data_IF_860644744008
#
_entry.id   IF_860644744008
#
_cell.length_a   1.000
_cell.length_b   1.000
_cell.length_c   1.000
_cell.angle_alpha   90.00
_cell.angle_beta   90.00
_cell.angle_gamma   90.00
#
_symmetry.space_group_name_H-M   'P 1'
#
loop_
_entity.id
_entity.type
_entity.pdbx_description
1 polymer ?
#
# COMPACT_ATOMS: atom_id res chain seq x y z
N UNK A 1 -3.80 -29.41 2.51
CA UNK A 1 -4.20 -28.85 2.15
C UNK A 1 -5.63 -28.43 2.87
N UNK A 2 -6.21 -29.62 2.73
CA UNK A 2 -8.31 -29.91 3.22
C UNK A 2 -8.40 -29.19 4.63
N UNK A 3 -6.82 -29.51 5.28
CA UNK A 3 -7.31 -29.52 6.81
C UNK A 3 -7.49 -27.89 7.37
N UNK A 4 -6.84 -27.39 6.28
CA UNK A 4 -7.39 -25.40 6.47
C UNK A 4 -8.46 -24.89 6.13
N UNK A 5 -9.03 -25.52 5.11
CA UNK A 5 -10.57 -24.85 4.74
C UNK A 5 -11.49 -25.46 5.54
N UNK A 6 -11.59 -26.40 6.40
CA UNK A 6 -12.39 -26.60 7.57
C UNK A 6 -12.45 -25.73 8.88
N UNK A 7 -11.52 -24.58 8.81
CA UNK A 7 -11.66 -24.00 10.03
C UNK A 7 -11.99 -22.66 9.99
N UNK A 8 -12.52 -22.38 8.00
CA UNK A 8 -12.98 -21.44 7.37
C UNK A 8 -14.58 -21.00 7.86
N UNK A 9 -14.85 -19.88 8.56
CA UNK A 9 -16.22 -19.43 9.25
C UNK A 9 -16.51 -18.62 7.46
N UNK A 10 -17.44 -19.44 6.50
CA UNK A 10 -17.86 -19.09 5.62
C UNK A 10 -18.97 -18.22 5.72
N UNK A 11 -20.13 -17.73 6.69
CA UNK A 11 -20.65 -17.24 7.14
C UNK A 11 -20.26 -15.62 7.25
N UNK A 12 -18.92 -15.66 8.12
CA UNK A 12 -18.03 -14.45 8.07
C UNK A 12 -17.46 -13.87 7.01
N UNK A 13 -16.95 -15.02 6.00
CA UNK A 13 -16.14 -14.98 4.97
C UNK A 13 -16.95 -14.19 4.14
N UNK A 14 -18.44 -14.25 3.90
CA UNK A 14 -19.10 -14.21 2.29
C UNK A 14 -19.64 -12.84 3.12
N UNK A 15 -19.90 -12.69 4.38
CA UNK A 15 -20.57 -11.38 5.09
C UNK A 15 -19.48 -9.98 4.57
N UNK A 16 -18.16 -10.93 5.15
CA UNK A 16 -17.09 -9.71 4.40
C UNK A 16 -16.78 -9.31 3.18
N UNK A 17 -17.55 -10.26 2.49
CA UNK A 17 -17.09 -10.27 0.86
C UNK A 17 -18.39 -8.99 0.42
N UNK A 18 -19.78 -9.38 1.06
CA UNK A 18 -20.81 -8.43 0.88
C UNK A 18 -20.41 -6.99 1.36
N UNK A 19 -19.96 -6.46 2.22
CA UNK A 19 -19.25 -5.71 2.78
C UNK A 19 -18.39 -4.55 1.94
N UNK A 20 -17.71 -5.11 0.96
CA UNK A 20 -16.73 -4.94 -0.20
C UNK A 20 -17.59 -4.01 -0.75
N UNK A 21 -18.61 -4.55 -0.83
CA UNK A 21 -19.60 -3.49 -2.20
C UNK A 21 -20.07 -2.31 -1.40
N UNK A 22 -20.14 -2.51 -0.25
CA UNK A 22 -21.05 -1.15 0.73
C UNK A 22 -19.99 -0.20 1.00
N UNK A 23 -18.63 -0.64 0.84
CA UNK A 23 -17.47 0.50 1.44
C UNK A 23 -17.25 0.99 0.41
N UNK A 24 -17.64 -0.05 -1.03
CA UNK A 24 -17.40 1.35 -2.30
C UNK A 24 -18.65 2.02 -3.23
N UNK A 25 -19.78 1.75 -2.50
CA UNK A 25 -20.89 2.41 -2.96
C UNK A 25 -21.27 3.24 -1.40
N UNK A 26 -20.82 3.62 -0.29
CA UNK A 26 -20.94 4.48 0.85
C UNK A 26 -21.15 5.89 0.41
N UNK A 27 -22.21 6.29 -0.11
CA UNK A 27 -23.25 7.66 0.25
C UNK A 27 -23.10 8.48 1.27
N UNK A 28 -22.72 8.13 2.32
CA UNK A 28 -22.53 8.76 3.47
C UNK A 28 -21.76 9.85 3.49
N UNK A 29 -20.67 9.74 3.00
CA UNK A 29 -19.87 11.04 2.39
C UNK A 29 -21.12 11.88 1.96
N UNK A 30 -22.19 12.00 1.41
CA UNK A 30 -22.75 12.91 1.19
C UNK A 30 -23.47 14.02 2.65
N UNK A 31 -23.53 12.96 3.57
CA UNK A 31 -24.44 13.61 4.84
C UNK A 31 -23.51 14.63 5.11
N UNK A 32 -22.01 14.45 4.91
CA UNK A 32 -21.16 15.43 5.26
C UNK A 32 -20.58 16.28 4.50
N UNK A 33 -21.47 16.54 3.51
CA UNK A 33 -20.81 17.09 2.00
C UNK A 33 -20.17 18.89 2.52
N UNK A 34 -21.46 19.42 2.97
CA UNK A 34 -21.32 21.11 3.17
C UNK A 34 -20.36 21.21 4.16
N UNK A 35 -20.50 20.39 5.32
CA UNK A 35 -19.57 20.77 6.45
C UNK A 35 -18.09 20.48 6.14
N UNK A 36 -17.82 19.31 5.26
CA UNK A 36 -16.47 19.18 4.76
C UNK A 36 -16.39 20.45 3.77
N UNK A 37 -17.34 20.80 3.15
CA UNK A 37 -17.13 21.58 1.85
C UNK A 37 -16.39 23.06 2.82
N UNK A 38 -16.90 23.58 4.16
CA UNK A 38 -17.01 24.69 4.84
C UNK A 38 -15.48 24.40 5.64
N UNK A 39 -15.00 23.21 5.86
CA UNK A 39 -13.74 23.19 6.63
C UNK A 39 -12.68 22.99 5.25
N UNK A 40 -13.08 22.82 4.54
CA UNK A 40 -12.21 23.05 3.44
C UNK A 40 -11.60 24.30 2.46
N UNK A 41 -12.80 25.33 2.70
CA UNK A 41 -12.83 26.89 2.00
C UNK A 41 -12.87 27.38 3.22
N UNK A 42 -12.96 26.85 4.29
CA UNK A 42 -11.85 28.40 5.74
C UNK A 42 -10.65 28.69 5.03
N UNK A 43 -10.82 30.16 5.36
CA UNK A 43 -9.61 30.81 4.78
C UNK A 43 -9.13 30.93 3.42
N UNK A 44 -9.88 30.21 2.58
CA UNK A 44 -9.03 30.21 1.48
C UNK A 44 -9.33 31.40 0.61
N UNK A 45 -8.22 31.95 -0.16
CA UNK A 45 -8.27 32.75 -0.98
C UNK A 45 -8.12 32.00 -2.61
N UNK A 46 -9.35 33.12 -3.18
CA UNK A 46 -9.46 32.57 -4.92
C UNK A 46 -10.70 31.71 -4.73
N UNK A 47 -10.65 30.72 -6.07
CA UNK A 47 -11.98 29.55 -6.42
C UNK A 47 -12.08 28.74 -5.26
N UNK A 48 -13.42 28.44 -4.68
CA UNK A 48 -13.57 27.53 -3.70
C UNK A 48 -13.61 26.35 -4.11
N UNK A 49 -14.03 25.12 -3.48
CA UNK A 49 -14.15 23.83 -3.51
C UNK A 49 -15.55 23.96 -3.64
N UNK A 50 -16.10 22.77 -4.59
CA UNK A 50 -17.65 22.31 -4.85
C UNK A 50 -17.75 21.22 -4.90
N UNK A 51 -16.80 20.54 -4.34
CA UNK A 51 -17.13 18.83 -3.94
C UNK A 51 -16.01 18.22 -2.80
N UNK A 52 -16.49 17.52 -1.68
CA UNK A 52 -15.69 17.21 -0.46
C UNK A 52 -14.55 16.43 -1.06
N UNK A 53 -13.26 16.65 -0.56
CA UNK A 53 -12.24 15.53 -0.87
C UNK A 53 -12.48 13.96 -0.80
N UNK A 54 -13.59 13.60 0.44
CA UNK A 54 -14.19 12.48 0.59
C UNK A 54 -14.78 11.98 0.03
N UNK A 55 -15.83 12.73 -1.04
CA UNK A 55 -16.33 12.55 -2.21
C UNK A 55 -15.63 11.66 -3.72
N UNK A 56 -14.45 12.98 -3.69
CA UNK A 56 -13.59 13.32 -4.75
C UNK A 56 -12.67 11.42 -4.63
N UNK A 57 -12.58 10.98 -3.05
CA UNK A 57 -12.08 9.83 -3.11
C UNK A 57 -12.61 8.75 -3.24
N UNK A 58 -13.73 8.82 -3.14
CA UNK A 58 -14.87 7.75 -3.54
C UNK A 58 -14.94 7.37 -4.44
N UNK A 59 -14.87 8.37 -5.76
CA UNK A 59 -15.00 7.91 -7.01
C UNK A 59 -13.76 7.52 -7.42
N UNK A 60 -12.58 8.15 -6.95
CA UNK A 60 -11.15 7.31 -7.10
C UNK A 60 -11.17 6.30 -6.67
N UNK A 61 -11.93 5.23 -5.65
CA UNK A 61 -12.17 3.90 -5.36
C UNK A 61 -12.75 2.79 -5.94
N UNK A 62 -13.95 3.87 -6.77
CA UNK A 62 -14.84 3.23 -7.56
C UNK A 62 -14.36 3.15 -8.63
N UNK A 63 -13.39 3.83 -9.46
CA UNK A 63 -12.38 4.14 -10.72
C UNK A 63 -11.94 2.79 -10.68
N UNK A 64 -10.79 2.78 -8.91
CA UNK A 64 -10.04 1.48 -9.45
C UNK A 64 -10.08 0.38 -9.18
N UNK A 65 -11.68 0.10 -8.62
CA UNK A 65 -12.53 -1.13 -8.76
C UNK A 65 -13.00 -1.91 -9.89
N UNK A 66 -13.80 -1.09 -10.27
CA UNK A 66 -14.59 -1.06 -11.34
C UNK A 66 -13.50 -1.05 -12.70
N UNK A 67 -12.35 -0.72 -12.51
CA UNK A 67 -11.56 -0.34 -13.39
C UNK A 67 -12.15 1.00 -14.76
N UNK A 68 -12.76 1.82 -14.28
CA UNK A 68 -13.64 2.75 -14.71
C UNK A 68 -12.33 3.98 -15.57
N UNK A 69 -12.73 4.65 -16.82
CA UNK A 69 -12.41 5.46 -17.21
C UNK A 69 -13.01 6.92 -16.41
N UNK A 70 -12.10 7.87 -16.68
CA UNK A 70 -12.77 8.83 -15.71
C UNK A 70 -14.32 9.17 -16.56
N UNK A 71 -14.12 9.15 -17.80
CA UNK A 71 -15.36 9.24 -18.59
C UNK A 71 -16.62 8.83 -17.78
N UNK A 72 -16.54 7.40 -17.90
CA UNK A 72 -17.22 6.56 -17.67
C UNK A 72 -17.43 6.22 -16.27
N UNK A 73 -16.84 6.90 -15.21
CA UNK A 73 -16.84 7.28 -13.60
C UNK A 73 -18.04 8.43 -13.75
N UNK A 74 -17.81 9.52 -14.52
CA UNK A 74 -18.82 10.30 -14.44
C UNK A 74 -19.93 9.88 -14.91
N UNK A 75 -20.53 9.05 -15.91
CA UNK A 75 -21.64 8.64 -16.30
C UNK A 75 -22.19 7.68 -15.63
N UNK A 76 -21.40 7.10 -14.58
CA UNK A 76 -21.81 6.13 -13.34
C UNK A 76 -22.65 7.23 -12.68
N UNK A 77 -21.94 8.39 -12.09
CA UNK A 77 -22.56 8.75 -10.91
C UNK A 77 -23.76 9.68 -11.55
N UNK A 78 -23.69 10.02 -12.98
CA UNK A 78 -24.86 10.76 -13.39
C UNK A 78 -25.97 9.55 -13.35
N UNK A 79 -25.91 8.67 -13.71
CA UNK A 79 -26.82 7.27 -13.24
C UNK A 79 -27.61 6.81 -12.30
N UNK A 80 -26.25 6.81 -11.15
CA UNK A 80 -27.06 6.23 -10.18
C UNK A 80 -27.20 7.71 -8.89
N UNK A 81 -26.59 8.51 -8.94
CA UNK A 81 -26.55 9.52 -7.84
C UNK A 81 -27.02 11.14 -8.21
N UNK A 82 -27.10 11.10 -10.01
CA UNK A 82 -27.65 12.79 -10.11
C UNK A 82 -28.96 13.26 -9.36
N UNK A 83 -29.54 12.71 -8.98
CA UNK A 83 -30.54 13.42 -7.84
C UNK A 83 -30.60 12.80 -6.71
N UNK A 84 -29.76 12.25 -6.14
CA UNK A 84 -29.20 12.46 -4.44
C UNK A 84 -27.98 13.34 -4.16
N UNK A 85 -27.17 14.01 -5.06
CA UNK A 85 -25.58 14.79 -4.76
C UNK A 85 -26.12 15.88 -5.22
N UNK A 86 -25.56 17.24 -4.34
CA UNK A 86 -25.69 18.49 -4.45
C UNK A 86 -25.51 18.93 -5.73
N UNK A 87 -24.15 18.52 -6.44
CA UNK A 87 -23.57 18.87 -7.56
C UNK A 87 -22.54 17.26 -7.84
N UNK A 88 -21.96 17.11 -9.57
CA UNK A 88 -21.58 16.12 -10.17
C UNK A 88 -20.51 16.50 -10.64
N UNK A 89 -19.03 16.14 -10.42
CA UNK A 89 -18.04 16.72 -11.31
C UNK A 89 -17.83 16.11 -12.75
N UNK A 90 -17.19 16.85 -13.08
CA UNK A 90 -17.06 16.30 -14.86
C UNK A 90 -15.70 15.31 -14.78
N UNK A 91 -15.42 14.46 -15.31
CA UNK A 91 -14.50 14.11 -15.89
C UNK A 91 -12.90 14.83 -15.51
N UNK A 92 -12.49 16.07 -15.86
CA UNK A 92 -11.96 16.49 -15.79
C UNK A 92 -11.37 16.84 -14.20
N UNK A 93 -11.97 17.66 -14.06
CA UNK A 93 -12.30 17.77 -12.23
C UNK A 93 -12.12 16.24 -11.70
N UNK A 94 -12.51 15.45 -11.58
CA UNK A 94 -12.29 14.13 -10.95
C UNK A 94 -10.96 14.05 -11.12
N UNK A 95 -9.85 14.04 -12.40
CA UNK A 95 -9.21 13.66 -12.49
C UNK A 95 -8.23 14.11 -11.76
N UNK A 96 -8.10 15.94 -11.89
CA UNK A 96 -7.31 16.75 -11.23
C UNK A 96 -7.67 16.56 -9.93
N UNK A 97 -8.80 16.72 -9.41
CA UNK A 97 -9.36 16.25 -8.25
C UNK A 97 -8.64 14.59 -7.57
N UNK A 98 -8.63 14.22 -7.94
CA UNK A 98 -7.94 12.59 -7.60
C UNK A 98 -6.48 12.76 -7.37
N UNK A 99 -5.62 13.27 -8.48
CA UNK A 99 -4.23 13.44 -8.87
C UNK A 99 -3.49 14.42 -8.00
N UNK A 100 -4.43 15.02 -7.46
CA UNK A 100 -3.28 16.44 -6.29
C UNK A 100 -3.90 16.31 -5.38
N UNK A 101 -5.36 15.35 -4.47
CA UNK A 101 -5.65 14.79 -3.49
C UNK A 101 -4.53 14.22 -2.26
N UNK A 102 -4.29 14.29 -1.13
CA UNK A 102 -3.62 13.69 -0.39
C UNK A 102 -3.63 12.32 0.25
N UNK A 103 -3.60 11.25 -1.04
CA UNK A 103 -4.57 9.72 -0.39
C UNK A 103 -3.60 9.38 0.59
N UNK A 104 -4.27 9.16 1.93
CA UNK A 104 -3.81 8.35 2.96
C UNK A 104 -3.53 6.71 3.11
N UNK A 105 -2.53 5.89 2.71
CA UNK A 105 -2.96 4.38 3.78
C UNK A 105 -3.44 3.83 4.78
N UNK A 106 -3.13 5.11 5.86
CA UNK A 106 -3.30 4.47 7.30
C UNK A 106 -4.48 5.30 7.45
N UNK A 107 -5.87 5.12 7.76
CA UNK A 107 -6.68 6.09 8.22
C UNK A 107 -6.12 6.37 9.88
N UNK A 108 -5.91 7.69 10.55
CA UNK A 108 -5.77 7.70 11.93
C UNK A 108 -6.16 6.88 13.20
N UNK A 109 -7.43 6.20 12.21
CA UNK A 109 -8.46 5.52 13.13
C UNK A 109 -8.15 4.42 13.78
N UNK A 110 -6.73 4.60 14.71
CA UNK A 110 -7.13 3.20 16.27
C UNK A 110 -5.92 3.82 16.71
N UNK A 111 -6.87 5.46 17.36
CA UNK A 111 -6.66 5.75 18.34
C UNK A 111 -6.66 4.85 19.82
N UNK A 112 -5.75 4.17 20.11
CA UNK A 112 -6.11 3.09 21.07
C UNK A 112 -5.06 1.98 21.08
N UNK A 113 -4.01 1.66 20.27
CA UNK A 113 -3.46 0.57 19.44
C UNK A 113 -2.06 1.24 19.70
N UNK A 114 -1.04 1.34 20.72
CA UNK A 114 -0.10 0.93 21.15
C UNK A 114 0.80 0.04 20.95
N UNK A 115 0.04 -0.79 20.27
CA UNK A 115 0.41 -2.20 20.17
C UNK A 115 1.99 -2.12 19.30
N UNK A 116 2.87 -2.84 19.73
CA UNK A 116 4.10 -3.20 19.44
C UNK A 116 3.64 -3.69 17.76
N UNK A 117 4.21 -3.15 16.65
CA UNK A 117 4.16 -3.88 15.25
C UNK A 117 5.55 -4.54 14.38
N UNK A 118 5.44 -5.89 13.93
CA UNK A 118 6.20 -6.40 13.33
C UNK A 118 5.68 -6.31 11.54
N UNK A 119 7.02 -5.69 11.38
CA UNK A 119 6.08 -5.34 10.02
C UNK A 119 7.10 -6.57 8.73
N UNK A 120 6.83 -6.55 7.33
CA UNK A 120 7.19 -7.29 6.52
C UNK A 120 7.06 -6.42 5.52
N UNK A 121 8.38 -6.55 4.54
CA UNK A 121 8.67 -5.54 3.71
C UNK A 121 9.15 -6.61 2.26
N UNK A 122 8.52 -6.35 1.53
CA UNK A 122 8.92 -7.05 -0.04
C UNK A 122 8.69 -5.84 -1.40
N UNK A 123 8.62 -5.81 -2.24
CA UNK A 123 8.76 -5.58 -3.49
C UNK A 123 7.92 -5.95 -4.24
N UNK A 124 7.39 -5.71 -5.63
CA UNK A 124 6.73 -6.23 -6.73
C UNK A 124 6.72 -5.37 -7.89
N UNK A 125 6.47 -5.66 -9.22
CA UNK A 125 6.58 -5.52 -10.08
C UNK A 125 4.84 -5.16 -10.98
N UNK A 126 4.60 -3.48 -11.30
CA UNK A 126 3.19 -3.68 -11.77
C UNK A 126 3.44 -2.83 -12.90
N UNK A 127 2.46 -3.79 -14.07
CA UNK A 127 2.05 -3.12 -15.56
C UNK A 127 1.99 -2.28 -15.42
N UNK A 128 2.21 -1.15 -16.59
CA UNK A 128 1.56 0.55 -17.20
C UNK A 128 0.93 -0.12 -18.03
N UNK A 129 -0.13 -0.25 -18.22
CA UNK A 129 -1.18 -0.57 -19.13
C UNK A 129 -0.66 0.03 -20.47
N UNK A 130 -1.20 -0.26 -21.41
CA UNK A 130 -0.64 0.66 -23.29
C UNK A 130 0.15 0.91 -23.19
N UNK A 131 1.60 0.48 -22.41
CA UNK A 131 3.11 0.56 -23.01
C UNK A 131 3.30 -0.84 -23.33
N UNK A 132 3.31 -0.95 -24.62
CA UNK A 132 3.22 -1.44 -25.49
C UNK A 132 5.09 -1.84 -26.01
N UNK A 133 6.02 -2.34 -26.96
CA UNK A 133 7.21 -2.11 -27.14
C UNK A 133 7.34 -1.29 -27.82
N UNK A 134 6.96 -0.66 -28.84
CA UNK A 134 7.08 0.88 -28.96
C UNK A 134 7.68 2.06 -28.15
N UNK A 135 7.11 1.85 -26.41
CA UNK A 135 7.31 2.72 -25.65
C UNK A 135 8.90 2.25 -25.07
N UNK A 136 9.41 0.90 -24.69
CA UNK A 136 10.51 0.33 -24.98
C UNK A 136 11.40 1.04 -25.74
N UNK A 137 11.26 0.98 -26.93
CA UNK A 137 12.15 1.57 -27.90
C UNK A 137 12.13 2.72 -27.46
N UNK A 138 10.92 3.68 -27.23
CA UNK A 138 11.25 5.30 -27.76
C UNK A 138 12.20 6.29 -26.48
N UNK A 139 11.79 5.13 -25.04
CA UNK A 139 12.03 5.76 -24.03
C UNK A 139 13.02 4.93 -23.21
N UNK A 140 13.94 4.35 -24.08
CA UNK A 140 14.92 3.14 -23.87
C UNK A 140 14.96 2.52 -22.32
N UNK A 141 13.13 2.32 -21.71
CA UNK A 141 12.77 1.51 -20.56
C UNK A 141 13.30 -0.13 -20.76
N UNK A 142 13.60 -1.21 -19.81
CA UNK A 142 14.05 -2.40 -20.44
C UNK A 142 12.31 -3.37 -20.27
N UNK A 143 11.12 -2.64 -19.47
CA UNK A 143 10.47 -3.56 -18.85
C UNK A 143 9.14 -2.82 -18.84
N UNK A 144 9.23 -1.82 -19.28
CA UNK A 144 7.49 -0.87 -18.43
C UNK A 144 6.79 -1.39 -17.83
N UNK A 145 7.71 -1.25 -16.55
CA UNK A 145 6.93 -1.39 -14.96
C UNK A 145 7.15 -0.73 -13.75
N UNK A 146 6.38 -0.59 -13.13
CA UNK A 146 6.50 0.42 -11.74
C UNK A 146 6.95 -0.95 -10.68
N UNK A 147 8.08 -0.56 -9.68
CA UNK A 147 8.21 -0.99 -9.01
C UNK A 147 7.31 -0.71 -7.37
N UNK A 148 6.64 -1.32 -6.87
CA UNK A 148 5.81 -0.59 -5.24
C UNK A 148 6.88 -1.79 -4.52
N UNK A 149 7.12 -1.04 -3.08
CA UNK A 149 7.89 -1.32 -2.12
C UNK A 149 6.64 -1.21 -0.96
N UNK A 150 6.31 -2.34 -0.16
CA UNK A 150 5.54 -2.23 0.78
C UNK A 150 5.85 -2.73 2.11
N UNK A 151 5.68 -2.35 3.55
CA UNK A 151 5.51 -2.15 4.79
C UNK A 151 3.90 -2.57 4.81
N UNK A 152 3.87 -4.16 5.40
CA UNK A 152 2.52 -4.68 5.55
C UNK A 152 2.75 -5.40 7.21
N UNK A 153 1.91 -4.82 8.17
CA UNK A 153 1.28 -5.27 9.13
C UNK A 153 1.27 -6.96 9.29
N UNK A 154 2.05 -7.83 9.64
CA UNK A 154 1.71 -9.18 9.63
C UNK A 154 0.86 -9.98 10.57
N UNK A 155 0.36 -8.97 11.39
CA UNK A 155 -0.91 -9.61 12.30
C UNK A 155 -2.35 -9.42 11.81
N UNK A 156 -2.37 -7.94 11.40
CA UNK A 156 -3.71 -8.09 10.25
C UNK A 156 -3.54 -7.66 8.98
N UNK A 157 -2.68 -7.90 7.98
CA UNK A 157 -2.09 -7.77 6.83
C UNK A 157 -2.40 -6.23 6.08
N UNK A 158 -2.65 -5.27 6.98
CA UNK A 158 -2.99 -3.89 6.75
C UNK A 158 -1.26 -3.33 5.68
N UNK A 159 -1.87 -2.60 5.05
CA UNK A 159 -0.72 -1.67 4.26
C UNK A 159 -0.09 -0.22 4.91
N UNK A 160 0.87 -0.63 5.97
CA UNK A 160 1.20 0.07 6.71
C UNK A 160 2.17 1.80 5.53
N UNK A 161 3.25 1.28 4.91
CA UNK A 161 3.21 1.57 3.98
C UNK A 161 3.81 1.52 2.44
N UNK A 162 3.31 2.58 1.86
CA UNK A 162 3.99 2.04 -0.03
C UNK A 162 4.28 2.60 -0.32
N UNK A 163 5.89 2.85 -1.12
CA UNK A 163 6.48 4.00 -2.02
C UNK A 163 6.40 2.92 -3.39
N UNK A 164 6.21 4.15 -4.48
CA UNK A 164 6.27 3.54 -5.64
C UNK A 164 8.05 4.12 -6.47
N UNK A 165 8.59 3.28 -6.80
CA UNK A 165 9.53 3.46 -8.04
C UNK A 165 9.55 3.12 -9.27
N UNK A 166 10.68 3.95 -10.15
CA UNK A 166 11.06 3.06 -11.29
C UNK A 166 11.39 1.43 -11.09
N UNK A 167 11.57 0.80 -12.23
CA UNK A 167 12.07 -0.76 -11.56
C UNK A 167 13.51 -0.90 -11.26
N UNK A 168 14.42 0.12 -11.80
CA UNK A 168 16.16 0.55 -11.48
C UNK A 168 16.09 0.50 -10.13
N UNK A 169 15.07 0.75 -9.17
CA UNK A 169 15.62 1.07 -7.98
C UNK A 169 15.70 -0.18 -7.13
N UNK A 170 16.54 -0.63 -6.39
CA UNK A 170 17.19 -1.51 -5.45
C UNK A 170 16.48 -1.64 -4.38
N UNK A 171 15.54 -2.58 -3.78
CA UNK A 171 15.25 -3.16 -2.83
C UNK A 171 15.32 -2.12 -1.30
N UNK A 172 16.53 -2.60 -1.19
CA UNK A 172 17.28 -2.57 -0.01
C UNK A 172 17.53 -0.90 0.07
N UNK A 173 17.53 -0.13 -0.72
CA UNK A 173 17.62 1.25 -0.46
C UNK A 173 16.10 2.11 -0.37
N UNK A 174 14.93 0.92 -0.05
CA UNK A 174 13.41 2.07 0.01
C UNK A 174 13.39 1.15 1.24
N UNK A 175 14.20 0.47 2.30
CA UNK A 175 13.66 0.09 3.64
C UNK A 175 14.02 1.41 5.07
N UNK A 176 14.43 2.46 4.75
CA UNK A 176 14.52 3.38 5.26
C UNK A 176 13.31 4.01 5.42
N UNK A 177 12.92 4.68 3.85
CA UNK A 177 11.72 5.24 3.84
C UNK A 177 10.70 4.77 3.95
N UNK A 178 10.34 3.65 3.88
CA UNK A 178 9.23 2.46 4.44
C UNK A 178 9.24 2.43 5.84
N UNK A 179 10.35 2.39 6.50
CA UNK A 179 9.89 2.07 8.34
C UNK A 179 9.91 3.83 8.75
N UNK A 180 10.70 4.88 8.29
CA UNK A 180 10.19 6.02 8.75
C UNK A 180 8.69 6.28 8.37
N UNK A 181 7.96 6.10 7.44
CA UNK A 181 6.79 6.12 7.20
C UNK A 181 5.77 5.10 7.78
N UNK A 182 5.93 4.01 7.92
CA UNK A 182 5.49 3.56 9.37
C UNK A 182 5.24 3.43 10.62
N UNK A 183 6.38 4.27 11.15
CA UNK A 183 6.73 4.27 12.36
C UNK A 183 6.24 5.75 12.43
N UNK A 184 5.38 6.39 11.75
CA UNK A 184 4.78 7.60 11.93
C UNK A 184 3.85 7.37 12.86
N UNK A 185 3.12 6.34 12.86
CA UNK A 185 1.79 5.96 13.62
C UNK A 185 1.61 4.93 13.86
N UNK A 186 2.76 4.40 14.04
CA UNK A 186 2.93 2.66 14.75
C UNK A 186 4.27 2.65 15.62
N UNK A 187 4.38 1.94 16.38
CA UNK A 187 5.14 1.51 17.17
C UNK A 187 5.71 0.02 16.94
N UNK A 188 6.87 0.34 15.48
CA UNK A 188 7.30 -1.12 14.53
C UNK A 188 8.75 -0.84 15.52
N UNK A 189 8.37 -2.76 16.26
CA UNK A 189 9.54 -3.27 17.08
C UNK A 189 10.41 -4.61 16.11
N UNK A 190 9.91 -5.17 14.89
CA UNK A 190 10.49 -5.72 13.85
C UNK A 190 9.84 -5.72 12.82
N UNK A 191 11.09 -5.61 11.53
CA UNK A 191 11.48 -6.09 10.29
C UNK A 191 12.09 -7.19 9.54
N UNK A 192 10.63 -7.66 9.30
CA UNK A 192 11.17 -8.91 8.17
C UNK A 192 11.67 -8.43 6.93
N UNK A 193 12.47 -9.06 6.18
CA UNK A 193 12.82 -8.69 4.79
C UNK A 193 13.90 -9.82 3.56
N UNK A 194 13.60 -9.51 2.86
CA UNK A 194 14.73 -10.85 2.20
C UNK A 194 16.36 -10.39 1.85
N UNK A 195 16.86 -10.66 1.26
CA UNK A 195 18.45 -11.11 1.44
C UNK A 195 18.92 -9.34 0.34
N UNK A 196 17.69 -8.94 -0.44
CA UNK A 196 18.30 -7.81 -0.69
C UNK A 196 18.07 -6.65 -0.06
N UNK A 197 18.13 -6.81 0.95
CA UNK A 197 17.99 -6.10 1.74
C UNK A 197 19.11 -6.11 2.74
N UNK A 198 19.72 -6.94 2.93
CA UNK A 198 21.08 -7.19 3.02
C UNK A 198 22.44 -6.21 2.87
N UNK A 199 22.21 -5.44 4.00
CA UNK A 199 23.47 -3.87 3.72
C UNK A 199 23.28 -3.58 5.52
N UNK A 200 24.57 -3.42 5.52
CA UNK A 200 25.26 -2.77 6.76
C UNK A 200 24.80 -1.17 7.11
N UNK A 201 24.12 -0.95 5.84
CA UNK A 201 22.96 0.46 6.03
C UNK A 201 21.99 0.28 6.91
N UNK A 202 21.13 -0.37 6.51
CA UNK A 202 19.88 -1.46 6.67
C UNK A 202 20.19 -1.56 8.63
N UNK A 203 20.90 -2.46 8.57
CA UNK A 203 21.23 -3.54 9.97
C UNK A 203 21.75 -1.53 10.75
N UNK A 204 21.92 -1.20 10.16
CA UNK A 204 22.68 0.11 11.52
C UNK A 204 21.17 0.94 11.84
N UNK A 205 20.71 1.40 10.51
CA UNK A 205 19.65 2.05 11.03
C UNK A 205 18.13 1.44 11.77
N UNK A 206 17.96 0.08 11.45
CA UNK A 206 17.29 -1.13 12.31
C UNK A 206 17.67 -0.46 13.87
N UNK A 207 19.17 -0.94 14.08
CA UNK A 207 19.84 -0.95 15.57
C UNK A 207 19.42 0.13 16.11
N UNK A 208 19.49 1.16 15.68
CA UNK A 208 19.55 2.79 15.92
C UNK A 208 18.35 3.15 15.98
N UNK A 209 16.98 2.89 15.93
CA UNK A 209 15.74 2.94 15.66
C UNK A 209 15.11 1.54 16.84
N UNK A 210 15.85 0.81 17.19
CA UNK A 210 15.70 -0.06 18.56
C UNK A 210 14.98 -1.21 17.67
N UNK A 211 14.55 -1.46 16.64
CA UNK A 211 13.84 -2.13 15.68
C UNK A 211 14.69 -4.03 15.22
N UNK A 212 14.18 -4.96 15.74
CA UNK A 212 14.57 -5.97 15.45
C UNK A 212 14.64 -6.52 14.07
N UNK A 213 16.02 -6.66 14.03
CA UNK A 213 15.85 -6.97 12.30
C UNK A 213 15.93 -8.75 12.48
N UNK A 214 14.78 -8.73 11.13
CA UNK A 214 14.70 -10.17 10.35
C UNK A 214 14.62 -10.53 9.13
N UNK A 215 16.29 -9.71 8.66
CA UNK A 215 16.11 -9.68 7.57
C UNK A 215 17.61 -11.23 6.91
N UNK A 216 17.20 -11.90 6.24
CA UNK A 216 17.69 -13.06 6.02
C UNK A 216 18.92 -12.96 5.03
N UNK A 217 20.06 -12.74 5.79
CA UNK A 217 21.39 -12.53 4.76
C UNK A 217 21.30 -13.25 3.69
N UNK A 218 22.57 -12.92 2.95
CA UNK A 218 23.17 -13.46 1.37
C UNK A 218 23.79 -14.56 2.02
N UNK A 219 23.68 -16.02 1.42
CA UNK A 219 24.37 -17.03 1.34
C UNK A 219 26.03 -17.21 1.77
N UNK A 220 26.69 -15.70 0.44
CA UNK A 220 28.35 -15.71 1.14
C UNK A 220 28.23 -15.08 1.73
N UNK A 221 27.65 -14.24 2.68
CA UNK A 221 27.50 -13.17 3.98
C UNK A 221 28.70 -13.58 4.61
N UNK A 222 29.71 -13.13 5.23
CA UNK A 222 30.54 -13.12 6.02
C UNK A 222 30.48 -12.59 7.25
N UNK A 223 31.30 -12.57 8.38
CA UNK A 223 31.60 -11.73 9.64
C UNK A 223 32.56 -11.14 9.37
N UNK A 224 32.14 -9.60 9.15
CA UNK A 224 34.00 -8.76 9.23
C UNK A 224 34.30 -7.70 10.42
N UNK A 225 34.93 -7.58 10.55
CA UNK A 225 34.99 -6.56 11.57
C UNK A 225 34.87 -5.33 11.45
N UNK A 226 34.89 -4.43 10.18
CA UNK A 226 34.26 -3.66 9.60
C UNK A 226 32.79 -3.36 9.86
N UNK A 227 31.60 -4.19 9.56
CA UNK A 227 30.76 -4.66 9.73
C UNK A 227 30.15 -3.75 11.07
N UNK A 228 28.44 -4.00 10.40
CA UNK A 228 27.62 -3.56 11.58
C UNK A 228 27.59 -4.98 12.81
N UNK A 229 27.59 -5.01 13.77
CA UNK A 229 27.31 -5.76 14.61
C UNK A 229 26.21 -6.10 15.09
N UNK A 230 25.13 -5.60 14.39
CA UNK A 230 23.95 -6.38 14.33
C UNK A 230 23.71 -7.12 13.23
N UNK A 231 24.33 -6.40 12.04
CA UNK A 231 24.50 -7.59 11.03
C UNK A 231 24.98 -8.95 11.16
N UNK A 232 26.34 -8.40 12.04
CA UNK A 232 27.21 -9.83 12.10
C UNK A 232 26.83 -10.90 13.39
N UNK A 233 26.02 -10.63 13.98
CA UNK A 233 25.30 -10.90 14.83
C UNK A 233 24.04 -12.02 13.94
N UNK A 234 23.37 -11.30 13.03
CA UNK A 234 22.83 -12.20 11.84
C UNK A 234 23.13 -13.15 11.42
N UNK A 235 24.41 -12.84 10.62
CA UNK A 235 25.07 -13.54 9.45
C UNK A 235 25.67 -14.81 10.76
N UNK A 236 26.11 -14.52 12.17
CA UNK A 236 26.40 -16.07 13.09
C UNK A 236 25.21 -16.56 13.52
N UNK A 237 24.11 -15.80 13.76
CA UNK A 237 23.07 -16.93 14.00
C UNK A 237 22.27 -17.45 13.05
N UNK A 238 22.29 -17.24 11.98
CA UNK A 238 21.89 -17.64 10.79
C UNK A 238 22.91 -19.23 10.31
N UNK A 239 24.04 -18.80 10.34
CA UNK A 239 25.03 -19.82 9.62
C UNK A 239 25.10 -20.90 10.73
N UNK A 240 24.88 -20.55 12.07
CA UNK A 240 24.92 -21.77 13.26
C UNK A 240 23.41 -22.69 13.14
N UNK A 241 22.15 -22.13 13.03
CA UNK A 241 21.52 -22.18 13.28
C UNK A 241 19.80 -21.79 12.19
N UNK A 242 19.55 -21.95 10.76
CA UNK A 242 18.83 -21.52 9.91
C UNK A 242 17.48 -21.13 10.84
N UNK A 243 17.09 -22.24 11.10
CA UNK A 243 15.47 -22.72 11.60
C UNK A 243 15.31 -21.97 12.72
N UNK A 244 16.33 -22.23 14.41
CA UNK A 244 16.03 -21.24 15.35
C UNK A 244 15.91 -19.95 15.55
N UNK A 245 17.04 -19.29 14.28
CA UNK A 245 17.05 -18.06 13.46
C UNK A 245 15.56 -17.72 13.20
N UNK A 246 14.73 -18.37 12.13
CA UNK A 246 13.82 -17.90 11.71
C UNK A 246 12.55 -18.35 12.71
N UNK A 247 12.49 -18.93 13.61
CA UNK A 247 11.36 -18.77 14.87
C UNK A 247 12.02 -17.59 15.58
N UNK A 248 13.07 -17.43 15.91
CA UNK A 248 13.04 -16.88 16.81
C UNK A 248 12.92 -15.27 16.77
N UNK A 249 12.47 -14.43 15.01
CA UNK A 249 12.19 -13.17 14.36
C UNK A 249 10.50 -13.75 13.77
N UNK A 250 9.94 -14.98 13.81
CA UNK A 250 8.91 -15.32 13.11
C UNK A 250 9.10 -15.14 11.75
N UNK A 251 10.26 -15.42 10.96
CA UNK A 251 10.84 -15.06 10.11
C UNK A 251 9.72 -15.60 8.41
N UNK A 252 8.95 -16.75 9.17
CA UNK A 252 8.23 -17.17 8.27
C UNK A 252 7.34 -16.35 8.02
N UNK A 253 6.68 -15.95 8.67
CA UNK A 253 5.38 -14.23 8.65
C UNK A 253 6.06 -13.37 7.77
N UNK A 254 6.65 -13.35 6.88
CA UNK A 254 7.31 -12.63 5.58
C UNK A 254 6.58 -13.07 4.37
N UNK A 255 6.09 -14.07 4.59
CA UNK A 255 5.36 -14.10 2.81
C UNK A 255 3.39 -13.44 3.16
N UNK A 256 3.49 -12.75 4.28
CA UNK A 256 1.82 -12.50 4.41
C UNK A 256 2.35 -10.71 3.21
N UNK A 257 3.11 -10.36 3.17
CA UNK A 257 3.71 -9.15 2.27
C UNK A 257 3.00 -9.93 0.54
N UNK A 258 3.74 -11.01 0.60
CA UNK A 258 3.57 -11.78 -1.08
C UNK A 258 1.65 -11.99 -0.71
N UNK A 259 1.37 -12.53 0.12
CA UNK A 259 -0.47 -12.81 -0.09
C UNK A 259 -0.64 -11.29 -0.38
N UNK A 260 -0.16 -9.91 0.37
CA UNK A 260 -1.27 -8.96 0.00
C UNK A 260 -0.73 -8.45 -1.21
N UNK A 261 0.21 -8.43 -1.75
CA UNK A 261 0.68 -8.22 -3.67
C UNK A 261 -0.73 -9.12 -4.48
N UNK A 262 -0.31 -10.49 -4.09
CA UNK A 262 -1.47 -11.28 -4.43
C UNK A 262 -2.73 -10.75 -4.76
N UNK A 263 -3.30 -10.91 -3.47
CA UNK A 263 -4.96 -10.11 -2.91
C UNK A 263 -4.93 -8.75 -3.90
N UNK A 264 -4.38 -7.83 -4.09
CA UNK A 264 -3.98 -6.44 -4.92
C UNK A 264 -4.19 -6.96 -5.87
N UNK A 265 -3.72 -7.43 -6.44
CA UNK A 265 -3.19 -7.91 -8.20
C UNK A 265 -4.48 -8.55 -8.56
N UNK A 266 -4.85 -9.36 -7.82
CA UNK A 266 -6.48 -10.18 -7.95
C UNK A 266 -7.58 -9.30 -7.89
N UNK A 267 -7.55 -7.97 -6.94
CA UNK A 267 -8.58 -7.43 -7.08
C UNK A 267 -8.69 -6.08 -7.67
N UNK A 268 -7.32 -5.38 -8.07
CA UNK A 268 -7.43 -4.04 -8.92
C UNK A 268 -6.76 -4.53 -10.12
N UNK A 269 -6.11 -5.35 -10.45
CA UNK A 269 -5.49 -5.72 -11.87
C UNK A 269 -3.85 -5.70 -11.55
N UNK A 270 -3.43 -6.10 -12.13
CA UNK A 270 -1.60 -5.84 -11.83
C UNK A 270 -1.09 -5.08 -12.99
N UNK A 271 -1.71 -3.89 -12.95
CA UNK A 271 -1.63 -3.01 -14.10
C UNK A 271 -2.09 -1.58 -13.30
N UNK A 272 -1.39 -0.12 -13.56
CA UNK A 272 -1.98 1.12 -13.54
C UNK A 272 -2.21 1.71 -15.10
N UNK A 273 -3.09 2.69 -15.00
CA UNK A 273 -3.49 3.12 -16.48
C UNK A 273 -3.14 4.39 -16.56
N UNK A 274 -2.45 5.18 -15.60
CA UNK A 274 -2.20 6.16 -15.63
C UNK A 274 -1.18 6.52 -16.43
N UNK A 275 -0.98 7.71 -17.09
CA UNK A 275 0.31 8.25 -18.00
C UNK A 275 2.08 8.56 -16.97
N UNK A 276 1.57 9.63 -16.39
CA UNK A 276 2.17 10.18 -15.54
C UNK A 276 2.97 9.53 -14.49
N UNK A 277 3.88 9.69 -14.20
CA UNK A 277 4.81 8.84 -12.91
C UNK A 277 3.83 9.35 -11.47
N UNK A 278 3.54 10.25 -11.71
CA UNK A 278 3.09 10.74 -9.96
C UNK A 278 1.47 10.52 -9.69
N UNK A 279 1.00 10.69 -11.14
CA UNK A 279 -0.73 9.72 -11.01
C UNK A 279 -0.34 8.41 -11.28
N UNK A 280 0.10 7.45 -11.63
CA UNK A 280 0.96 5.91 -11.00
C UNK A 280 0.90 5.93 -9.73
N UNK A 281 1.55 7.01 -9.07
CA UNK A 281 1.95 6.77 -7.89
C UNK A 281 0.19 6.78 -7.07
N UNK A 282 0.31 7.81 -7.46
CA UNK A 282 -1.59 7.42 -6.74
C UNK A 282 -2.55 7.48 -7.15
N UNK A 283 -2.45 6.47 -8.23
CA UNK A 283 -3.78 4.96 -8.28
C UNK A 283 -2.72 3.83 -7.48
N UNK A 284 -1.78 4.00 -6.95
CA UNK A 284 -1.60 2.94 -6.59
C UNK A 284 -1.64 2.96 -5.35
N UNK A 285 -1.76 4.44 -4.46
CA UNK A 285 -2.14 4.46 -3.28
C UNK A 285 -3.27 4.57 -3.14
N UNK A 286 -4.35 5.03 -4.01
CA UNK A 286 -5.85 4.14 -3.71
C UNK A 286 -6.17 2.99 -3.86
N UNK A 287 -5.44 1.81 -4.53
CA UNK A 287 -5.49 0.88 -4.12
C UNK A 287 -4.97 0.11 -3.64
N UNK A 288 -3.76 0.65 -2.23
CA UNK A 288 -3.82 0.29 -1.66
C UNK A 288 -4.60 0.73 -0.28
N UNK A 289 -5.25 1.74 -0.20
CA UNK A 289 -6.13 2.32 1.27
C UNK A 289 -7.56 1.89 0.62
N UNK A 290 -8.05 1.17 -0.38
CA UNK A 290 -9.14 0.49 -0.64
C UNK A 290 -8.89 -0.88 -0.25
N UNK A 291 -8.05 -1.68 -0.27
CA UNK A 291 -7.41 -2.90 -0.14
C UNK A 291 -7.70 -2.71 1.66
N UNK A 292 -6.75 -1.60 2.51
CA UNK A 292 -6.86 -1.72 3.80
C UNK A 292 -8.23 -1.51 4.57
N UNK A 293 -9.72 -0.66 3.74
CA UNK A 293 -10.78 -0.86 3.75
C UNK A 293 -11.55 -1.85 3.87
N UNK A 294 -10.94 -3.23 2.76
CA UNK A 294 -11.41 -4.29 2.65
C UNK A 294 -10.54 -5.19 3.71
N UNK A 295 -9.38 -5.01 4.09
CA UNK A 295 -8.96 -5.81 5.42
C UNK A 295 -9.72 -5.61 6.79
N UNK A 296 -10.42 -4.45 7.15
CA UNK A 296 -11.35 -4.49 8.36
C UNK A 296 -11.77 -5.15 8.58
N UNK A 297 -12.43 -5.88 7.84
CA UNK A 297 -13.63 -6.85 7.92
C UNK A 297 -12.90 -8.48 7.81
N UNK A 298 -11.57 -8.69 7.65
CA UNK A 298 -11.17 -10.18 7.27
C UNK A 298 -11.08 -10.76 9.12
#
# INVERSE_FOLDING_TARGET
MRLLLDMINWSFYNKSLVRRGEVILDFDVIDSWYSELDSMNDGKRGGQYHYPDSFIQLLGYMRVYFHLPYRQAEGVVIAHAGNKIPSIPNYSTINRRINNQDIRISERHEVGNDDDIIIALDSTGIKVANRGEWIRHKWHVRRGYLKIHVAVNIKNKKIISLEVTSEEVHDGKMLKKLIDNASANNNVKGALADGMYDSNKNFRYLSKNHIKPGIKTRSNSKVKTGNCQARNRSVMRQQTNLKRWKHSVSYGQRWMAETVFSSIKRTFGEYVTARKFQNMAKEMLLKASLYNMFAIGM
#
